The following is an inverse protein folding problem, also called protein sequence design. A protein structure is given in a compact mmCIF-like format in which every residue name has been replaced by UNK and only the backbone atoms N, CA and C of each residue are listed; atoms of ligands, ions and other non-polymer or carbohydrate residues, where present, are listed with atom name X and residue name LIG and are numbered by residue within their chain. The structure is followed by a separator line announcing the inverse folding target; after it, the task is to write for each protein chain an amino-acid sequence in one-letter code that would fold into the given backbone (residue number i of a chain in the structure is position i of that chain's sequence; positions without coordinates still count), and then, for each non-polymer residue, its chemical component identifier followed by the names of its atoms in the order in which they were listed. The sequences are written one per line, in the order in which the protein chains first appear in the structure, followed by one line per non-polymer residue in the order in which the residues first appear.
data_IF_133851491602
#
_entry.id   IF_133851491602
#
_cell.length_a   1.000
_cell.length_b   1.000
_cell.length_c   1.000
_cell.angle_alpha   90.00
_cell.angle_beta   90.00
_cell.angle_gamma   90.00
#
_symmetry.space_group_name_H-M   'P 1'
#
loop_
_entity.id
_entity.type
_entity.pdbx_description
1 polymer ?
#
# COMPACT_ATOMS: atom_id res chain seq x y z
N UNK A 1 -0.57 -10.10 5.11
CA UNK A 1 -0.96 -9.15 4.43
C UNK A 1 -1.77 -9.78 3.72
N UNK A 2 -3.30 -8.80 4.05
CA UNK A 2 -4.45 -9.32 2.77
C UNK A 2 -4.85 -7.72 2.38
N UNK A 3 -5.00 -7.66 0.94
CA UNK A 3 -5.55 -6.61 0.25
C UNK A 3 -6.45 -7.02 -0.39
N UNK A 4 -7.99 -6.32 -0.48
CA UNK A 4 -9.27 -6.65 -1.34
C UNK A 4 -9.72 -5.25 -2.22
N UNK A 5 -10.04 -5.80 -3.16
CA UNK A 5 -10.20 -4.75 -4.11
C UNK A 5 -9.93 -3.13 -3.80
N UNK A 6 -8.50 -2.98 -3.72
CA UNK A 6 -8.16 -1.87 -3.51
C UNK A 6 -8.17 -0.78 -4.76
N UNK A 7 -8.64 0.44 -4.40
CA UNK A 7 -8.17 1.36 -5.17
C UNK A 7 -7.83 2.76 -4.59
N UNK A 8 -7.18 3.41 -5.57
CA UNK A 8 -6.42 4.61 -4.86
C UNK A 8 -6.44 5.91 -6.03
N UNK A 9 -6.33 6.74 -6.19
CA UNK A 9 -5.95 8.07 -7.16
C UNK A 9 -4.40 8.54 -6.46
N UNK A 10 -3.95 8.83 -7.64
CA UNK A 10 -2.37 9.68 -7.39
C UNK A 10 -3.26 11.06 -6.70
N UNK A 11 -1.99 11.95 -6.73
CA UNK A 11 -1.95 13.58 -6.27
C UNK A 11 -2.48 14.39 -7.52
N UNK A 12 -2.69 13.49 -8.64
CA UNK A 12 -3.31 14.77 -9.82
C UNK A 12 -4.55 13.85 -10.04
N UNK A 13 -5.62 13.16 -8.46
CA UNK A 13 -6.91 12.50 -8.90
C UNK A 13 -7.37 11.82 -10.49
N UNK A 14 -5.96 10.73 -10.71
CA UNK A 14 -5.81 9.97 -11.87
C UNK A 14 -5.95 8.78 -10.99
N UNK A 15 -7.21 7.82 -11.72
CA UNK A 15 -6.88 6.62 -10.93
C UNK A 15 -5.65 5.45 -11.07
N UNK A 16 -5.01 5.55 -9.79
CA UNK A 16 -3.70 4.95 -9.88
C UNK A 16 -3.42 3.38 -9.24
N UNK A 17 -4.95 2.69 -8.23
CA UNK A 17 -4.96 1.59 -8.08
C UNK A 17 -6.72 1.60 -8.90
N UNK A 18 -6.78 0.34 -9.21
CA UNK A 18 -7.88 -0.53 -10.17
C UNK A 18 -8.22 -1.82 -9.29
N UNK A 19 -8.44 -1.89 -8.31
CA UNK A 19 -9.43 -3.20 -7.86
C UNK A 19 -8.03 -4.10 -7.36
N UNK A 20 -6.76 -4.18 -6.35
CA UNK A 20 -5.58 -5.00 -6.79
C UNK A 20 -6.30 -6.14 -5.35
N UNK A 21 -6.36 -6.99 -5.38
CA UNK A 21 -5.97 -8.22 -4.65
C UNK A 21 -5.17 -8.54 -4.80
N UNK A 22 -4.61 -8.90 -3.25
CA UNK A 22 -3.16 -9.63 -3.13
C UNK A 22 -3.22 -10.21 -1.75
N UNK A 23 -2.38 -11.39 -1.27
CA UNK A 23 -2.32 -11.59 0.20
C UNK A 23 -1.16 -12.28 0.28
N UNK A 24 0.21 -12.05 1.18
CA UNK A 24 1.48 -12.22 1.24
C UNK A 24 1.42 -12.81 2.67
N UNK A 25 1.74 -14.37 2.83
CA UNK A 25 1.84 -15.11 4.07
C UNK A 25 3.30 -14.96 4.67
N UNK A 26 3.27 -15.59 6.09
CA UNK A 26 3.96 -14.87 6.60
C UNK A 26 5.30 -16.19 6.29
N UNK A 27 6.41 -15.70 5.90
CA UNK A 27 7.98 -16.22 5.45
C UNK A 27 7.41 -15.22 3.59
N UNK A 28 6.86 -15.40 3.16
CA UNK A 28 6.85 -14.99 1.79
C UNK A 28 7.55 -14.15 1.56
N UNK A 29 7.64 -13.88 0.34
CA UNK A 29 8.27 -12.61 -0.59
C UNK A 29 7.72 -12.16 -1.75
N UNK A 30 7.27 -11.45 -2.22
CA UNK A 30 6.44 -10.77 -3.16
C UNK A 30 6.80 -10.25 -3.87
N UNK A 31 7.38 -10.04 -5.03
CA UNK A 31 7.42 -9.10 -6.03
C UNK A 31 6.98 -8.44 -6.93
N UNK A 32 6.52 -7.33 -6.74
CA UNK A 32 5.41 -6.42 -7.57
C UNK A 32 6.43 -5.61 -8.53
N UNK A 33 6.14 -5.48 -10.06
CA UNK A 33 7.13 -5.42 -10.66
C UNK A 33 6.04 -4.67 -11.84
N UNK A 34 6.44 -3.61 -12.83
CA UNK A 34 5.73 -3.00 -13.96
C UNK A 34 6.33 -1.80 -14.50
N UNK A 35 6.01 -1.50 -15.72
CA UNK A 35 6.27 -0.18 -16.34
C UNK A 35 6.43 1.30 -15.01
N UNK A 36 6.67 2.16 -15.28
CA UNK A 36 6.19 3.45 -14.54
C UNK A 36 5.38 3.94 -14.85
N UNK A 37 4.38 4.66 -13.72
CA UNK A 37 2.79 4.89 -13.77
C UNK A 37 2.28 3.95 -13.71
N UNK A 38 2.06 2.45 -13.46
CA UNK A 38 1.59 1.54 -13.19
C UNK A 38 1.10 1.18 -11.56
N UNK A 39 1.24 2.08 -10.82
CA UNK A 39 0.81 2.06 -9.66
C UNK A 39 1.81 1.47 -8.71
N UNK A 40 3.30 1.24 -8.36
CA UNK A 40 3.78 0.29 -7.36
C UNK A 40 4.06 1.65 -6.16
N UNK A 41 4.28 2.31 -6.88
CA UNK A 41 4.45 3.38 -5.71
C UNK A 41 3.11 3.81 -4.96
N UNK A 42 1.96 3.91 -5.49
CA UNK A 42 0.68 4.49 -4.99
C UNK A 42 0.51 3.07 -3.94
N UNK A 43 0.72 2.05 -4.96
CA UNK A 43 0.60 0.79 -3.95
C UNK A 43 1.02 0.58 -2.77
N UNK A 44 2.87 0.59 -2.81
CA UNK A 44 3.02 1.10 -1.42
C UNK A 44 3.06 2.30 -0.96
N UNK A 45 2.71 3.19 -0.92
CA UNK A 45 2.04 4.68 0.45
C UNK A 45 0.55 4.14 0.70
N UNK A 46 -0.30 3.51 -0.47
CA UNK A 46 -1.52 3.18 0.08
C UNK A 46 -1.43 2.31 1.52
N UNK A 47 -0.65 0.98 1.25
CA UNK A 47 -0.55 0.15 2.56
C UNK A 47 0.24 0.62 3.26
N UNK A 48 1.20 1.77 3.77
CA UNK A 48 2.00 2.23 4.48
C UNK A 48 0.80 3.34 5.12
N UNK A 49 -0.06 3.77 4.47
CA UNK A 49 -0.60 4.97 5.32
C UNK A 49 -0.50 6.02 4.57
N UNK A 50 0.45 6.42 3.95
CA UNK A 50 1.38 7.33 3.45
C UNK A 50 0.22 8.17 2.08
N UNK A 51 -0.73 6.98 1.83
CA UNK A 51 -1.71 7.88 0.34
C UNK A 51 -2.79 6.99 0.70
N UNK A 52 -4.42 7.84 0.80
CA UNK A 52 -5.34 7.27 1.27
C UNK A 52 -5.93 6.31 -0.02
N UNK A 53 -6.66 5.20 0.21
CA UNK A 53 -7.38 4.67 0.15
C UNK A 53 -8.82 5.13 -0.78
N UNK A 54 -9.15 5.02 -1.89
CA UNK A 54 -10.52 5.02 -2.16
C UNK A 54 -11.42 4.72 -2.46
N UNK A 55 -10.73 2.95 -1.93
CA UNK A 55 -11.68 1.40 -1.63
C UNK A 55 -10.97 0.48 -1.46
N UNK A 56 -11.99 -0.28 -1.10
CA UNK A 56 -11.26 -1.92 -1.07
C UNK A 56 -10.68 -1.58 0.79
N UNK A 57 -10.18 -2.80 0.74
CA UNK A 57 -9.54 -2.89 2.33
C UNK A 57 -7.57 -3.42 2.99
N UNK A 58 -7.47 -3.06 3.36
CA UNK A 58 -6.06 -3.45 3.85
C UNK A 58 -5.93 -3.97 5.20
N UNK A 59 -5.82 -5.12 5.50
CA UNK A 59 -5.49 -5.80 6.79
C UNK A 59 -3.77 -6.57 7.03
N UNK A 60 -3.55 -6.34 7.78
CA UNK A 60 -2.65 -6.25 8.48
C UNK A 60 -2.23 -7.41 10.06
N UNK A 61 -1.56 -8.44 10.08
CA UNK A 61 -1.58 -9.41 10.96
C UNK A 61 -3.30 -9.71 11.66
N UNK A 62 -4.20 -9.32 10.37
CA UNK A 62 -5.75 -9.40 11.06
C UNK A 62 -6.43 -8.30 10.91
N UNK A 63 -5.61 -7.47 11.38
CA UNK A 63 -5.67 -5.81 11.56
C UNK A 63 -6.09 -5.17 10.51
N UNK A 64 -7.79 -4.92 10.37
CA UNK A 64 -7.94 -3.81 9.32
C UNK A 64 -7.08 -2.23 9.65
N UNK A 65 -6.40 -1.66 8.01
CA UNK A 65 -5.08 -0.50 8.17
C UNK A 65 -5.67 -0.07 7.33
N UNK A 66 -6.54 0.09 7.01
CA UNK A 66 -7.30 1.17 5.61
C UNK A 66 -7.18 2.57 5.97
N UNK A 67 -6.41 3.25 5.92
CA UNK A 67 -6.53 4.61 5.85
C UNK A 67 -6.19 4.95 7.38
N UNK A 68 -5.00 4.37 8.25
CA UNK A 68 -5.13 4.35 9.15
C UNK A 68 -3.48 5.73 8.92
N UNK A 69 -3.34 5.93 10.14
CA UNK A 69 -2.06 6.79 9.63
C UNK A 69 -0.53 5.85 9.85
N UNK A 70 0.11 6.64 8.81
CA UNK A 70 1.37 5.77 8.99
C UNK A 70 2.23 5.32 10.16
N UNK A 71 2.43 6.39 11.00
CA UNK A 71 2.46 5.55 12.26
C UNK A 71 1.93 4.78 13.26
N UNK A 72 0.50 4.23 12.77
CA UNK A 72 -0.31 2.97 13.63
C UNK A 72 0.45 2.05 12.52
N UNK A 73 0.33 2.49 11.30
CA UNK A 73 1.26 1.03 10.77
C UNK A 73 2.16 0.38 11.19
N UNK A 74 3.38 1.61 11.47
CA UNK A 74 4.86 1.10 11.61
C UNK A 74 4.63 0.83 13.07
N UNK A 75 3.61 0.94 13.92
CA UNK A 75 3.22 0.48 15.43
C UNK A 75 3.11 -1.15 15.28
N UNK A 76 2.62 -1.65 14.23
CA UNK A 76 2.54 -2.95 14.10
C UNK A 76 3.86 -3.58 13.33
N UNK A 77 4.49 -3.18 13.37
CA UNK A 77 6.36 -3.61 13.08
C UNK A 77 6.44 -3.53 11.83
N UNK A 78 5.84 -2.97 10.57
CA UNK A 78 5.97 -2.34 9.48
C UNK A 78 6.69 -1.65 8.73
N UNK A 79 7.84 -1.79 8.37
CA UNK A 79 8.88 -1.13 7.80
C UNK A 79 9.02 -0.91 6.24
N UNK A 80 8.75 0.82 6.27
CA UNK A 80 8.47 1.17 5.30
C UNK A 80 10.05 2.01 4.30
N UNK A 81 11.18 1.01 3.25
CA UNK A 81 12.27 1.53 2.67
C UNK A 81 12.05 2.69 1.70
N UNK A 82 11.78 4.05 1.48
CA UNK A 82 11.48 4.58 0.33
C UNK A 82 12.52 4.33 -0.86
N UNK A 83 12.65 4.56 -1.95
CA UNK A 83 12.82 4.58 -3.30
C UNK A 83 14.34 5.47 -3.44
N UNK A 84 13.38 6.61 -3.00
CA UNK A 84 14.47 8.05 -2.33
C UNK A 84 14.72 8.58 -0.93
N UNK A 85 16.08 7.70 -0.70
CA UNK A 85 15.91 8.33 1.10
C UNK A 85 16.60 9.58 1.34
N UNK A 86 16.63 10.78 0.43
CA UNK A 86 17.01 11.72 0.61
C UNK A 86 15.76 12.59 0.52
N UNK A 87 14.59 12.30 -0.57
CA UNK A 87 13.63 12.83 -0.54
C UNK A 87 12.32 12.51 0.33
N UNK A 88 12.30 11.32 0.66
CA UNK A 88 10.74 10.42 1.00
C UNK A 88 11.13 10.34 2.15
#
# INVERSE_FOLDING_TARGET
LEVSGLTAEDLRHQPALRGVDLSVRAGEVLGVAGVQGNGQTELVEVLTGLLQATGGSVRILGKDVTNVKPREVTELGVAHIPEDRQRD
#
